data_IF_502565216367
#
_entry.id   IF_502565216367
#
_cell.length_a   1.000
_cell.length_b   1.000
_cell.length_c   1.000
_cell.angle_alpha   90.00
_cell.angle_beta   90.00
_cell.angle_gamma   90.00
#
_symmetry.space_group_name_H-M   'P 1'
#
loop_
_entity.id
_entity.type
_entity.pdbx_description
1 polymer ?
#
# COMPACT_ATOMS: atom_id res chain seq x y z
N UNK A 1 43.91 -17.22 15.66
CA UNK A 1 43.24 -16.19 14.45
C UNK A 1 41.71 -16.54 14.65
N UNK A 2 40.94 -15.94 15.76
CA UNK A 2 39.65 -15.60 16.14
C UNK A 2 38.75 -15.08 15.33
N UNK A 3 37.80 -15.41 14.50
CA UNK A 3 36.93 -14.22 13.28
C UNK A 3 36.45 -13.66 14.77
N UNK A 4 36.43 -12.46 14.86
CA UNK A 4 35.39 -11.20 15.51
C UNK A 4 34.16 -11.45 14.39
N UNK A 5 33.17 -12.22 14.92
CA UNK A 5 31.65 -12.26 14.36
C UNK A 5 31.28 -10.43 15.10
N UNK A 6 31.31 -9.24 14.11
CA UNK A 6 30.37 -8.30 14.51
C UNK A 6 29.32 -8.68 14.77
N UNK A 7 28.44 -8.43 16.18
CA UNK A 7 27.47 -8.66 16.30
C UNK A 7 26.76 -7.39 15.20
N UNK A 8 25.42 -7.47 14.22
CA UNK A 8 25.03 -6.61 13.20
C UNK A 8 23.81 -5.88 14.52
N UNK A 9 24.49 -4.15 14.87
CA UNK A 9 23.65 -3.67 16.07
C UNK A 9 22.25 -4.04 15.21
N UNK A 10 21.35 -4.53 16.39
CA UNK A 10 19.89 -4.85 16.13
C UNK A 10 19.20 -3.38 15.81
N UNK A 11 18.80 -3.72 14.74
CA UNK A 11 18.17 -2.33 13.61
C UNK A 11 17.09 -1.87 14.94
N UNK A 12 17.00 -0.47 15.33
CA UNK A 12 16.08 0.07 16.05
C UNK A 12 14.78 0.19 15.28
N UNK A 13 13.67 -0.17 15.35
CA UNK A 13 12.95 0.16 14.35
C UNK A 13 11.96 1.18 14.14
N UNK A 14 12.05 2.41 15.52
CA UNK A 14 11.79 3.66 15.69
C UNK A 14 13.16 4.59 14.63
N UNK A 15 14.26 4.18 14.76
CA UNK A 15 15.29 4.65 13.73
C UNK A 15 14.42 4.50 12.46
N UNK A 16 14.04 3.56 12.15
CA UNK A 16 13.50 2.58 10.63
C UNK A 16 12.62 3.61 10.00
N UNK A 17 11.23 3.45 11.11
CA UNK A 17 10.27 4.21 10.79
C UNK A 17 10.41 5.80 10.34
N UNK A 18 11.20 6.43 11.58
CA UNK A 18 11.61 8.01 10.86
C UNK A 18 12.01 7.86 9.84
N UNK A 19 12.89 7.27 9.43
CA UNK A 19 14.16 7.26 8.24
C UNK A 19 13.09 6.94 6.73
N UNK A 20 12.06 6.20 6.66
CA UNK A 20 11.05 5.80 6.20
C UNK A 20 9.85 6.94 5.99
N UNK A 21 9.48 7.67 7.23
CA UNK A 21 8.66 8.65 6.79
C UNK A 21 8.96 10.12 5.93
N UNK A 22 10.67 10.21 6.74
CA UNK A 22 11.06 11.31 6.34
C UNK A 22 11.41 10.78 4.65
N UNK A 23 11.77 9.69 4.17
CA UNK A 23 11.90 9.52 3.00
C UNK A 23 10.52 10.00 2.14
N UNK A 24 9.71 9.44 2.76
CA UNK A 24 8.04 9.40 2.04
C UNK A 24 7.28 10.74 1.84
N UNK A 25 8.11 11.65 3.09
CA UNK A 25 7.73 13.49 3.04
C UNK A 25 8.31 14.00 1.79
N UNK A 26 8.99 13.81 1.27
CA UNK A 26 9.81 14.13 -0.05
C UNK A 26 9.08 13.78 -1.17
N UNK A 27 8.13 13.51 -1.34
CA UNK A 27 7.46 12.44 -2.23
C UNK A 27 6.02 13.56 -2.13
N UNK A 28 6.32 14.09 -3.55
CA UNK A 28 4.94 14.85 -3.49
C UNK A 28 3.42 14.33 -4.41
N UNK A 29 4.09 12.90 -5.70
CA UNK A 29 3.18 12.32 -6.46
C UNK A 29 4.32 11.26 -6.61
N UNK A 30 3.53 10.09 -7.41
CA UNK A 30 3.93 8.95 -7.59
C UNK A 30 3.10 8.24 -8.55
N UNK A 31 3.77 7.45 -9.46
CA UNK A 31 3.21 6.25 -10.57
C UNK A 31 3.65 5.00 -10.16
N UNK A 32 2.82 3.72 -10.61
CA UNK A 32 3.20 2.65 -10.13
C UNK A 32 2.50 1.55 -10.84
N UNK A 33 3.68 0.26 -11.25
CA UNK A 33 2.19 -0.93 -11.27
C UNK A 33 1.63 -1.09 -10.19
N UNK A 34 0.63 -1.10 -9.28
CA UNK A 34 0.30 -1.60 -8.25
C UNK A 34 -0.40 -2.74 -8.25
N UNK A 35 0.16 -3.92 -7.20
CA UNK A 35 -0.09 -4.96 -7.08
C UNK A 35 -0.98 -5.00 -5.81
N UNK A 36 -2.25 -5.35 -5.66
CA UNK A 36 -2.90 -5.34 -4.47
C UNK A 36 -3.47 -7.68 -4.30
N UNK A 37 -3.59 -7.90 -3.30
CA UNK A 37 -4.12 -8.99 -2.59
C UNK A 37 -4.50 -8.75 -1.18
N UNK A 38 -6.20 -9.26 -0.98
CA UNK A 38 -6.64 -9.26 0.56
C UNK A 38 -7.27 -10.32 0.51
N UNK A 39 -7.37 -10.61 1.86
CA UNK A 39 -8.20 -11.59 2.36
C UNK A 39 -9.76 -11.06 2.94
N UNK A 40 -10.84 -11.22 2.19
CA UNK A 40 -12.05 -10.47 2.52
C UNK A 40 -12.50 -11.56 2.52
N UNK A 41 -13.50 -11.68 4.17
CA UNK A 41 -14.26 -12.29 4.67
C UNK A 41 -14.14 -14.11 4.51
N UNK A 42 -12.70 -14.14 5.02
CA UNK A 42 -12.17 -15.27 5.19
C UNK A 42 -11.44 -15.92 3.89
N UNK A 43 -11.80 -15.28 2.65
CA UNK A 43 -10.88 -16.03 1.32
C UNK A 43 -10.14 -14.58 1.08
N UNK A 44 -8.89 -15.52 0.17
CA UNK A 44 -8.03 -14.55 -0.05
C UNK A 44 -8.73 -14.61 -2.02
N UNK A 45 -8.70 -13.26 -1.68
CA UNK A 45 -8.89 -12.78 -3.26
C UNK A 45 -8.14 -12.93 -4.77
N UNK A 46 -8.27 -12.67 -5.65
CA UNK A 46 -7.36 -12.97 -6.26
C UNK A 46 -6.47 -11.66 -6.38
N UNK A 47 -5.19 -11.91 -6.95
CA UNK A 47 -4.62 -10.40 -7.05
C UNK A 47 -4.81 -9.84 -8.40
N UNK A 48 -5.07 -8.55 -7.81
CA UNK A 48 -5.25 -7.56 -8.86
C UNK A 48 -3.99 -6.45 -9.59
N UNK A 49 -3.72 -6.40 -10.71
CA UNK A 49 -2.76 -5.29 -11.34
C UNK A 49 -3.22 -3.90 -11.25
N UNK A 50 -2.91 -2.95 -11.02
CA UNK A 50 -3.24 -1.66 -11.01
C UNK A 50 -2.54 -0.66 -11.67
N UNK A 51 -2.58 0.10 -13.22
CA UNK A 51 -2.12 1.56 -13.08
C UNK A 51 -2.42 2.34 -12.39
N UNK A 52 -1.56 2.76 -11.12
CA UNK A 52 -1.63 3.80 -9.83
C UNK A 52 -1.12 5.32 -10.66
N UNK A 53 -2.05 6.07 -10.37
CA UNK A 53 -1.24 7.55 -10.31
C UNK A 53 -1.56 8.13 -8.80
N UNK A 54 -0.81 8.69 -8.33
CA UNK A 54 -1.24 9.22 -6.97
C UNK A 54 -0.42 10.35 -6.67
N UNK A 55 -0.87 11.67 -6.35
CA UNK A 55 -0.85 12.88 -5.49
C UNK A 55 -1.33 13.02 -4.39
N UNK A 56 0.00 13.78 -3.81
CA UNK A 56 -0.69 13.89 -2.05
C UNK A 56 -1.44 15.34 -1.72
N UNK A 57 -0.92 16.62 -2.38
CA UNK A 57 -2.09 17.40 -1.86
C UNK A 57 -2.97 18.15 -2.87
N UNK A 58 -3.96 18.41 -3.14
CA UNK A 58 -5.03 17.35 -2.60
C UNK A 58 -4.49 15.54 -2.92
N UNK A 59 -4.76 15.21 -2.13
CA UNK A 59 -4.84 14.10 -2.07
C UNK A 59 -5.69 13.36 -3.50
N UNK A 60 -5.07 12.58 -4.31
CA UNK A 60 -5.67 12.34 -5.73
C UNK A 60 -4.80 11.36 -5.97
N UNK A 61 -5.89 9.91 -5.99
CA UNK A 61 -5.96 9.19 -7.17
C UNK A 61 -6.55 8.53 -8.46
N UNK A 62 -5.81 8.07 -9.05
CA UNK A 62 -6.20 7.74 -10.57
C UNK A 62 -5.77 5.81 -10.76
N UNK A 63 -6.84 5.24 -10.50
CA UNK A 63 -6.82 3.87 -11.00
C UNK A 63 -7.27 3.18 -11.89
N UNK A 64 -6.63 2.47 -12.62
CA UNK A 64 -6.62 1.21 -13.95
C UNK A 64 -6.20 0.17 -13.47
N UNK A 65 -7.11 -0.98 -13.48
CA UNK A 65 -6.81 -2.27 -13.91
C UNK A 65 -6.45 -2.44 -15.10
N UNK A 66 -5.19 -3.67 -15.30
CA UNK A 66 -4.63 -3.99 -16.86
C UNK A 66 -4.77 -5.56 -16.61
N UNK A 67 -5.54 -6.27 -15.71
CA UNK A 67 -5.87 -7.53 -15.70
C UNK A 67 -7.14 -7.96 -14.84
N UNK A 68 -7.40 -9.30 -15.06
CA UNK A 68 -8.43 -9.73 -14.58
C UNK A 68 -8.38 -10.16 -13.17
N UNK A 69 -9.45 -10.27 -12.50
CA UNK A 69 -11.03 -9.90 -12.39
C UNK A 69 -11.76 -9.17 -13.07
N UNK A 70 -10.89 -7.05 -12.82
CA UNK A 70 -11.73 -6.26 -13.02
C UNK A 70 -10.99 -5.63 -14.19
N UNK A 71 -10.32 -5.99 -15.19
CA UNK A 71 -9.85 -5.22 -16.28
C UNK A 71 -10.77 -5.10 -16.91
N UNK A 72 -9.78 -3.69 -17.34
CA UNK A 72 -10.77 -2.03 -17.86
C UNK A 72 -11.48 -1.35 -17.23
N UNK A 73 -11.96 -1.80 -15.53
CA UNK A 73 -11.84 -0.70 -14.58
C UNK A 73 -11.35 0.69 -14.39
N UNK A 74 -11.49 1.63 -14.28
CA UNK A 74 -11.08 2.58 -13.98
C UNK A 74 -11.77 3.29 -12.48
N UNK A 75 -10.99 4.03 -11.53
CA UNK A 75 -11.56 4.58 -10.43
C UNK A 75 -10.33 6.08 -9.99
N UNK A 76 -11.28 7.00 -10.40
CA UNK A 76 -10.68 8.39 -9.83
C UNK A 76 -11.28 9.06 -8.23
N UNK A 77 -10.17 9.26 -7.80
CA UNK A 77 -10.65 10.19 -6.43
C UNK A 77 -10.05 11.35 -6.14
N UNK A 78 -10.43 12.38 -6.16
CA UNK A 78 -9.47 14.30 -6.02
C UNK A 78 -10.43 14.22 -3.63
N UNK A 79 -9.47 14.36 -3.75
CA UNK A 79 -10.05 15.01 -1.91
C UNK A 79 -10.58 16.84 -2.09
N UNK A 80 -12.18 16.93 -1.70
CA UNK A 80 -12.67 18.34 -2.21
C UNK A 80 -13.21 18.31 -3.49
N UNK A 81 -13.26 17.69 -4.42
CA UNK A 81 -13.83 17.23 -5.46
C UNK A 81 -15.26 16.44 -5.62
N UNK A 82 -15.58 16.33 -6.58
CA UNK A 82 -16.92 15.56 -6.70
C UNK A 82 -17.70 15.03 -5.40
N UNK A 83 -18.28 16.00 -4.13
CA UNK A 83 -18.35 16.06 -3.03
C UNK A 83 -17.86 15.02 -2.03
N UNK A 84 -16.52 14.70 -2.26
CA UNK A 84 -15.71 13.73 -2.05
C UNK A 84 -16.30 12.15 -2.65
N UNK A 85 -16.07 12.17 -3.55
CA UNK A 85 -16.94 10.95 -3.89
C UNK A 85 -16.14 10.32 -5.12
N UNK A 86 -15.55 9.29 -5.00
CA UNK A 86 -14.63 8.33 -6.09
C UNK A 86 -16.39 8.21 -7.18
N UNK A 87 -15.28 8.57 -8.70
CA UNK A 87 -15.80 8.54 -9.90
C UNK A 87 -14.92 6.60 -10.59
N UNK A 88 -15.76 6.22 -10.58
CA UNK A 88 -15.18 5.15 -11.12
C UNK A 88 -16.36 4.53 -12.45
N UNK A 89 -16.06 3.18 -12.83
CA UNK A 89 -16.75 2.70 -13.89
C UNK A 89 -16.15 1.01 -13.91
N UNK A 90 -17.14 0.32 -14.08
CA UNK A 90 -15.84 -1.06 -14.29
C UNK A 90 -15.83 -1.40 -15.65
N UNK A 91 -14.91 -2.34 -16.22
CA UNK A 91 -14.48 -2.47 -17.02
C UNK A 91 -15.66 -3.73 -18.34
N UNK A 92 -15.52 -4.15 -18.96
CA UNK A 92 -16.09 -4.67 -20.22
C UNK A 92 -17.40 -4.30 -20.45
N UNK A 93 -18.73 -4.73 -20.81
CA UNK A 93 -19.99 -4.27 -21.57
C UNK A 93 -20.42 -2.76 -20.49
N UNK A 94 -20.35 -2.82 -19.16
CA UNK A 94 -21.02 -1.81 -17.95
C UNK A 94 -19.42 -0.30 -17.88
N UNK A 95 -18.47 -0.60 -19.23
CA UNK A 95 -17.63 0.20 -18.96
C UNK A 95 -17.77 1.79 -19.80
N UNK A 96 -19.27 1.99 -19.92
CA UNK A 96 -20.10 3.01 -20.44
C UNK A 96 -20.61 3.83 -19.38
N UNK A 97 -20.81 3.28 -17.74
CA UNK A 97 -21.85 3.49 -16.98
C UNK A 97 -20.99 3.91 -15.93
N UNK A 98 -20.92 5.02 -15.60
CA UNK A 98 -20.21 5.87 -14.43
C UNK A 98 -20.91 6.00 -13.22
N UNK A 99 -20.27 5.70 -12.18
CA UNK A 99 -20.60 6.40 -10.84
C UNK A 99 -20.23 7.05 -10.30
N UNK A 100 -20.70 7.46 -9.72
CA UNK A 100 -20.14 8.55 -8.23
C UNK A 100 -20.69 7.93 -6.79
N UNK A 101 -19.44 7.37 -6.58
CA UNK A 101 -19.90 6.47 -5.35
C UNK A 101 -18.76 7.24 -3.95
N UNK A 102 -19.31 7.10 -2.51
CA UNK A 102 -19.32 7.13 -1.21
C UNK A 102 -17.48 6.33 -1.72
N UNK A 103 -16.43 6.80 -1.02
CA UNK A 103 -15.72 5.76 -0.95
C UNK A 103 -16.09 4.36 -0.09
N UNK A 104 -16.68 4.67 0.74
CA UNK A 104 -16.83 3.51 1.92
C UNK A 104 -18.85 3.12 0.92
N UNK A 105 -18.63 3.00 -0.45
CA UNK A 105 -20.11 2.58 -0.51
C UNK A 105 -19.58 0.96 -0.65
N UNK A 106 -20.94 0.45 -0.46
CA UNK A 106 -21.03 -1.29 -0.19
C UNK A 106 -19.81 -2.23 -1.71
N UNK A 107 -20.67 -1.65 -2.80
CA UNK A 107 -19.61 -1.76 -4.05
C UNK A 107 -18.47 -1.56 -4.10
N UNK A 108 -18.13 -0.61 -3.37
CA UNK A 108 -16.57 0.03 -3.15
C UNK A 108 -16.00 -0.85 -2.41
N UNK A 109 -16.47 -1.34 -1.32
CA UNK A 109 -16.08 -2.16 -0.53
C UNK A 109 -16.28 -3.75 -0.20
N UNK A 110 -16.81 -4.44 -0.89
CA UNK A 110 -17.23 -5.26 -0.99
C UNK A 110 -15.98 -6.87 -1.11
N UNK A 111 -15.06 -6.17 -2.08
CA UNK A 111 -13.85 -6.74 -2.31
C UNK A 111 -12.53 -6.11 -1.87
N UNK A 112 -12.85 -5.48 -1.04
CA UNK A 112 -11.94 -4.53 -0.03
C UNK A 112 -11.90 -4.24 1.25
N UNK A 113 -10.73 -4.56 2.30
CA UNK A 113 -10.71 -4.50 3.30
C UNK A 113 -10.89 -2.91 4.04
N UNK A 114 -10.28 -2.06 2.77
CA UNK A 114 -10.54 -0.47 3.35
C UNK A 114 -10.67 0.40 2.23
N UNK A 115 -11.14 1.71 2.50
CA UNK A 115 -11.97 2.72 1.49
C UNK A 115 -10.67 3.09 0.68
N UNK A 116 -11.36 3.38 -0.35
CA UNK A 116 -10.43 4.20 -1.58
C UNK A 116 -9.35 4.66 -1.26
N UNK A 117 -9.99 5.72 -0.43
CA UNK A 117 -8.96 6.79 0.13
C UNK A 117 -8.43 6.34 1.58
N UNK A 118 -7.68 5.08 1.35
CA UNK A 118 -6.81 4.53 2.43
C UNK A 118 -5.93 3.39 1.35
N UNK A 119 -5.95 3.98 0.75
CA UNK A 119 -4.55 3.42 -1.02
C UNK A 119 -3.36 4.33 -1.14
N UNK A 120 -2.12 3.82 -1.26
CA UNK A 120 -0.96 4.17 -1.16
C UNK A 120 -0.17 4.30 -0.48
N UNK A 121 1.17 4.39 -0.73
CA UNK A 121 1.90 3.99 0.06
C UNK A 121 2.17 4.86 1.38
N UNK A 122 1.34 5.93 1.52
CA UNK A 122 1.37 6.71 2.49
C UNK A 122 0.43 6.23 3.63
N UNK A 123 -0.40 6.10 3.34
CA UNK A 123 -1.46 4.87 4.29
C UNK A 123 -0.40 4.04 4.64
N UNK A 124 -0.18 3.36 4.31
CA UNK A 124 0.53 1.78 4.23
C UNK A 124 1.56 2.25 5.05
N UNK A 125 2.31 3.10 5.09
CA UNK A 125 3.44 3.62 6.01
C UNK A 125 2.98 4.16 7.47
N UNK A 126 1.74 4.49 7.03
CA UNK A 126 0.93 5.04 8.65
C UNK A 126 0.65 3.75 9.53
N UNK A 127 0.08 3.17 8.71
CA UNK A 127 -0.60 1.96 9.58
C UNK A 127 0.60 1.17 9.65
N UNK A 128 1.46 0.50 8.86
CA UNK A 128 2.58 0.28 9.89
C UNK A 128 3.00 0.83 10.87
N UNK A 129 3.41 2.17 11.01
CA UNK A 129 3.87 2.89 11.78
C UNK A 129 3.51 2.79 13.27
N UNK A 130 2.05 3.01 12.91
CA UNK A 130 1.09 3.25 14.05
C UNK A 130 0.93 1.95 14.93
N UNK A 131 0.79 0.30 14.10
CA UNK A 131 1.14 -0.31 15.00
C UNK A 131 2.49 -1.42 15.67
N UNK A 132 3.43 -0.82 14.94
CA UNK A 132 4.95 -0.38 15.16
C UNK A 132 4.98 -0.20 16.57
N UNK A 133 4.62 1.80 16.61
CA UNK A 133 4.71 1.80 17.52
C UNK A 133 4.48 2.03 19.22
N UNK A 134 2.60 1.52 18.63
CA UNK A 134 1.77 0.67 19.40
C UNK A 134 2.80 -0.14 20.25
N UNK A 135 2.87 -1.51 19.57
CA UNK A 135 4.03 -2.33 20.12
C UNK A 135 4.95 -2.20 20.97
N UNK A 136 6.26 -0.86 20.59
CA UNK A 136 6.88 -0.70 21.07
C UNK A 136 6.89 -0.11 22.44
N UNK A 137 5.61 0.76 22.49
CA UNK A 137 4.77 1.27 24.04
C UNK A 137 4.58 0.09 24.75
N UNK A 138 4.17 -0.72 24.14
CA UNK A 138 3.57 -1.79 25.32
C UNK A 138 4.99 -2.63 25.68
N UNK A 139 5.98 -2.94 24.87
CA UNK A 139 7.14 -3.60 25.33
C UNK A 139 6.97 -4.86 24.75
N UNK A 140 5.97 -5.26 23.48
CA UNK A 140 5.69 -6.58 22.73
C UNK A 140 5.75 -6.43 21.59
N UNK A 141 6.89 -5.77 20.78
CA UNK A 141 7.25 -5.84 19.39
C UNK A 141 8.23 -6.88 19.31
N UNK A 142 8.30 -7.64 18.76
CA UNK A 142 9.85 -8.19 17.90
C UNK A 142 9.90 -7.90 16.29
N UNK A 143 11.41 -7.06 16.21
CA UNK A 143 11.75 -6.52 15.03
C UNK A 143 12.79 -7.11 14.48
N UNK A 144 13.06 -7.33 13.43
CA UNK A 144 14.31 -7.65 12.62
C UNK A 144 14.29 -7.35 11.51
N UNK A 145 15.79 -7.34 10.57
CA UNK A 145 16.02 -7.57 9.57
C UNK A 145 16.30 -9.28 9.14
N UNK A 146 15.79 -9.56 8.11
CA UNK A 146 15.67 -11.10 7.61
C UNK A 146 17.08 -11.27 6.53
N UNK A 147 17.37 -10.15 6.14
CA UNK A 147 18.21 -10.12 4.83
C UNK A 147 17.71 -9.34 3.82
N UNK A 148 17.97 -9.81 2.34
CA UNK A 148 17.92 -8.82 0.99
C UNK A 148 17.29 -9.56 0.43
N UNK A 149 15.94 -9.39 -0.48
CA UNK A 149 15.74 -9.82 -1.85
C UNK A 149 15.80 -8.88 -3.40
N UNK A 150 15.91 -9.11 -4.18
CA UNK A 150 15.65 -8.25 -5.08
C UNK A 150 13.67 -8.52 -5.37
N UNK A 151 13.22 -7.20 -5.33
CA UNK A 151 11.68 -6.78 -5.55
C UNK A 151 11.63 -6.14 -6.53
N UNK A 152 10.62 -6.56 -7.74
CA UNK A 152 10.52 -5.81 -9.09
C UNK A 152 11.52 -5.00 -9.81
N UNK A 153 12.75 -5.61 -9.61
CA UNK A 153 13.99 -5.12 -9.98
C UNK A 153 15.01 -4.22 -9.10
N UNK A 154 14.12 -4.36 -7.91
CA UNK A 154 14.74 -2.97 -6.87
C UNK A 154 15.66 -3.95 -5.93
N UNK A 155 17.03 -3.76 -5.57
CA UNK A 155 17.21 -4.48 -4.30
C UNK A 155 16.93 -4.00 -3.08
N UNK A 156 16.23 -4.69 -2.38
CA UNK A 156 15.26 -4.32 -0.75
C UNK A 156 15.92 -5.10 0.34
N UNK A 157 15.89 -4.75 1.59
CA UNK A 157 15.92 -5.19 2.61
C UNK A 157 14.83 -5.75 3.20
N UNK A 158 14.71 -6.94 3.73
CA UNK A 158 13.67 -7.52 4.12
C UNK A 158 13.60 -7.25 5.77
N UNK A 159 12.52 -6.64 5.72
CA UNK A 159 11.85 -6.07 7.92
C UNK A 159 11.00 -6.81 7.99
N UNK A 160 10.89 -7.61 9.55
CA UNK A 160 10.04 -8.18 10.10
C UNK A 160 9.34 -7.52 11.37
N UNK A 161 8.54 -7.16 11.24
CA UNK A 161 7.66 -7.21 12.91
C UNK A 161 6.58 -8.13 13.48
N UNK A 162 6.74 -8.38 14.27
CA UNK A 162 5.71 -9.12 14.82
C UNK A 162 5.14 -8.62 15.95
N UNK A 163 4.04 -8.81 15.97
CA UNK A 163 3.08 -8.39 17.32
C UNK A 163 2.34 -9.98 18.21
N UNK A 164 1.99 -9.59 19.26
CA UNK A 164 1.28 -10.63 20.04
C UNK A 164 -0.12 -11.13 19.15
N UNK A 165 -0.07 -12.48 19.40
CA UNK A 165 -1.42 -13.02 18.96
C UNK A 165 -2.97 -13.04 19.90
N UNK A 166 -2.88 -12.03 21.02
CA UNK A 166 -3.81 -11.76 21.65
C UNK A 166 -4.51 -10.78 20.92
N UNK A 167 -5.75 -11.68 20.73
CA UNK A 167 -7.05 -10.32 20.18
C UNK A 167 -7.52 -8.96 20.30
N UNK A 168 -7.13 -8.78 21.57
CA UNK A 168 -7.37 -8.06 22.65
C UNK A 168 -6.05 -6.76 22.33
N UNK A 169 -5.10 -6.85 22.07
CA UNK A 169 -4.09 -6.04 21.56
C UNK A 169 -4.70 -5.40 20.10
N UNK A 170 -5.29 -5.46 19.27
CA UNK A 170 -6.17 -5.01 18.30
C UNK A 170 -4.67 -4.54 17.47
N UNK A 171 -4.29 -5.71 16.63
CA UNK A 171 -2.98 -4.94 15.65
C UNK A 171 -3.45 -5.53 14.58
N UNK A 172 -3.71 -4.34 13.33
CA UNK A 172 -4.20 -5.13 12.33
C UNK A 172 -3.89 -6.59 11.40
N UNK A 173 -2.58 -6.99 12.17
CA UNK A 173 -1.78 -8.31 11.76
C UNK A 173 -1.26 -8.90 12.77
N UNK A 174 -0.86 -10.32 12.84
CA UNK A 174 0.47 -10.73 13.75
C UNK A 174 1.92 -10.82 13.17
N UNK A 175 1.86 -10.71 12.15
CA UNK A 175 3.08 -10.46 11.79
C UNK A 175 3.06 -9.73 9.97
N UNK A 176 4.18 -8.71 9.85
CA UNK A 176 4.41 -7.65 9.17
C UNK A 176 5.68 -8.08 8.36
N UNK A 177 6.01 -8.74 7.19
CA UNK A 177 7.13 -8.43 5.79
C UNK A 177 7.29 -7.11 5.28
N UNK A 178 8.27 -6.45 5.17
CA UNK A 178 8.41 -5.44 4.64
C UNK A 178 9.01 -5.56 3.79
N UNK A 179 9.37 -5.26 2.33
CA UNK A 179 10.37 -5.13 1.42
C UNK A 179 10.52 -3.79 1.31
N UNK A 180 12.00 -2.76 1.95
CA UNK A 180 12.13 -1.40 1.65
C UNK A 180 13.37 -1.30 1.11
N UNK A 181 13.19 -0.87 0.03
CA UNK A 181 14.09 -0.35 -1.00
C UNK A 181 15.39 0.59 -0.97
N UNK A 182 16.55 -0.73 -1.03
CA UNK A 182 17.72 0.57 -0.36
C UNK A 182 18.12 1.58 -0.87
N UNK A 183 17.76 1.97 -1.80
CA UNK A 183 17.66 3.19 -2.56
C UNK A 183 16.72 4.49 -2.31
N UNK A 184 15.94 4.52 -2.21
CA UNK A 184 14.29 5.31 -1.96
C UNK A 184 13.91 5.34 -0.73
N UNK A 185 14.45 4.35 0.02
CA UNK A 185 14.07 4.12 1.47
C UNK A 185 12.42 3.83 1.27
N UNK A 186 12.05 3.57 0.37
CA UNK A 186 10.33 3.55 0.40
C UNK A 186 10.31 2.24 0.60
N UNK A 187 8.94 1.50 1.33
CA UNK A 187 8.51 0.31 1.17
C UNK A 187 7.63 -0.09 0.19
N UNK A 188 8.71 -0.67 -0.78
CA UNK A 188 8.41 -1.26 -1.94
C UNK A 188 7.22 -2.58 -1.86
N UNK A 189 6.63 -3.49 -0.76
CA UNK A 189 6.08 -4.42 -0.84
C UNK A 189 5.90 -4.27 0.58
N UNK A 190 4.61 -4.85 0.92
CA UNK A 190 4.15 -5.44 2.35
C UNK A 190 3.46 -6.18 2.26
N UNK A 191 3.77 -7.14 3.22
CA UNK A 191 2.35 -8.30 3.65
C UNK A 191 2.20 -9.03 4.92
N UNK A 192 0.87 -8.87 4.79
CA UNK A 192 0.63 -8.73 6.38
C UNK A 192 -0.36 -9.86 6.46
N UNK A 193 -0.31 -10.99 7.75
CA UNK A 193 -0.61 -12.22 7.99
C UNK A 193 -1.19 -11.90 9.56
N UNK A 194 -2.12 -13.01 9.65
CA UNK A 194 -2.94 -13.13 10.85
C UNK A 194 -2.47 -14.05 11.55
N UNK A 195 -2.60 -14.55 12.23
CA UNK A 195 -2.40 -15.35 13.84
C UNK A 195 -2.15 -16.18 13.60
N UNK A 196 -2.54 -17.32 12.77
CA UNK A 196 -2.40 -18.32 11.89
C UNK A 196 -1.90 -18.22 11.00
N UNK A 197 -1.01 -17.12 10.62
CA UNK A 197 0.21 -16.94 9.69
C UNK A 197 -0.69 -17.21 7.88
N UNK A 198 -2.04 -16.86 7.80
CA UNK A 198 -2.83 -16.76 6.72
C UNK A 198 -1.94 -15.56 6.25
N UNK A 199 -1.84 -15.49 5.24
CA UNK A 199 -1.90 -14.25 4.08
C UNK A 199 -2.89 -13.51 4.26
N UNK A 200 -2.68 -12.08 4.73
CA UNK A 200 -4.49 -10.78 4.89
C UNK A 200 -4.38 -9.97 4.11
N UNK A 201 -2.69 -9.62 3.98
CA UNK A 201 -3.15 -8.35 3.06
C UNK A 201 -1.26 -8.56 1.82
N UNK A 202 -1.63 -8.13 0.54
CA UNK A 202 -0.30 -7.91 0.47
C UNK A 202 -0.15 -7.13 -1.10
N UNK A 203 0.45 -6.46 -0.71
CA UNK A 203 0.71 -4.47 -1.78
C UNK A 203 1.94 -4.77 -2.47
N UNK A 204 1.79 -4.53 -3.43
CA UNK A 204 3.38 -4.03 -3.73
C UNK A 204 3.68 -3.39 -5.05
N UNK A 205 4.46 -2.06 -5.31
CA UNK A 205 4.86 -1.28 -6.23
C UNK A 205 5.52 -1.65 -7.10
N UNK A 206 5.43 -1.92 -8.45
CA UNK A 206 6.16 -2.28 -9.59
C UNK A 206 6.61 -1.03 -10.40
N UNK A 207 7.32 -0.88 -10.77
CA UNK A 207 7.68 0.45 -11.98
C UNK A 207 7.51 1.89 -11.18
N UNK A 208 7.81 2.02 -10.07
CA UNK A 208 7.33 2.56 -8.97
C UNK A 208 8.38 3.45 -9.41
N UNK A 209 7.94 5.35 -9.63
CA UNK A 209 8.38 6.60 -10.16
C UNK A 209 8.04 7.45 -9.24
N UNK A 210 8.99 7.94 -8.27
CA UNK A 210 8.35 9.27 -7.18
C UNK A 210 8.88 10.47 -7.43
N UNK A 211 7.88 11.35 -7.29
CA UNK A 211 7.62 12.46 -7.80
C UNK A 211 7.56 12.72 -9.48
N UNK A 212 6.62 11.82 -9.92
CA UNK A 212 6.05 11.81 -11.30
C UNK A 212 5.71 13.25 -11.65
N UNK A 213 5.59 14.10 -12.91
CA UNK A 213 5.26 14.77 -13.03
C UNK A 213 3.98 15.04 -13.00
N UNK A 214 2.66 14.46 -12.53
CA UNK A 214 1.73 14.54 -12.36
C UNK A 214 0.85 16.05 -11.91
N UNK A 215 0.27 16.09 -13.48
CA UNK A 215 -0.87 17.45 -12.95
C UNK A 215 -2.09 17.15 -13.25
N UNK A 216 -2.88 18.54 -13.12
CA UNK A 216 -4.28 18.26 -12.56
C UNK A 216 -4.98 17.49 -13.43
N UNK A 217 -4.74 17.82 -14.97
CA UNK A 217 -5.10 16.74 -16.15
C UNK A 217 -5.32 15.39 -16.07
N UNK A 218 -3.89 14.81 -15.17
CA UNK A 218 -3.91 13.68 -14.59
C UNK A 218 -5.20 13.29 -13.68
N UNK A 219 -5.78 13.86 -13.36
CA UNK A 219 -6.53 13.71 -12.24
C UNK A 219 -8.08 14.49 -12.31
N UNK A 220 -8.16 14.76 -14.13
CA UNK A 220 -9.45 15.36 -14.97
C UNK A 220 -10.50 14.00 -15.60
N UNK A 221 -11.35 13.93 -15.01
CA UNK A 221 -12.18 12.62 -16.12
C UNK A 221 -12.37 13.07 -17.29
N UNK A 222 -12.35 14.05 -17.86
CA UNK A 222 -12.51 14.64 -19.30
C UNK A 222 -10.76 14.20 -19.99
N UNK A 223 -10.07 13.65 -19.23
CA UNK A 223 -8.81 13.57 -19.91
C UNK A 223 -9.00 12.02 -20.77
N UNK A 224 -8.58 12.55 -21.97
CA UNK A 224 -9.25 11.38 -23.15
C UNK A 224 -8.14 10.64 -23.14
N UNK A 225 -7.37 10.47 -22.19
CA UNK A 225 -6.52 8.80 -21.87
C UNK A 225 -7.88 7.83 -21.19
N UNK A 226 -8.74 8.60 -20.44
CA UNK A 226 -9.30 7.65 -19.31
C UNK A 226 -11.10 7.56 -20.08
N UNK A 227 -11.91 6.83 -19.99
CA UNK A 227 -12.97 6.38 -19.90
C UNK A 227 -14.25 6.63 -19.00
N UNK A 228 -13.85 8.29 -18.31
CA UNK A 228 -15.44 8.24 -17.43
C UNK A 228 -16.11 8.91 -17.93
#
# INVERSE_FOLDING_TARGET
MAAHGGASAALDPEQWLREAEAAYDRVASYTAVFHKQQRVAGELLRKETILLKCRRTPFSLYMKWIERPYKGSELLYVAGWNEDRARAHRGGILRFVTFNLDPRHPGLMADNLRPVTSTGIGYLLESVATNIRKAIKAGELAFAELGAETVYGRKTRILQAVFPKDKARDYDGHRFVINQDLESRIPLRIRIYDRDGKLVENYGYENLVLNAPLADADFDPKNSAYRF
#
